data_IF_167847516749
#
_entry.id   IF_167847516749
#
_cell.length_a   1.000
_cell.length_b   1.000
_cell.length_c   1.000
_cell.angle_alpha   90.00
_cell.angle_beta   90.00
_cell.angle_gamma   90.00
#
_symmetry.space_group_name_H-M   'P 1'
#
loop_
_entity.id
_entity.type
_entity.pdbx_description
1 polymer ?
#
# COMPACT_ATOMS: atom_id res chain seq x y z
N UNK A 1 -13.15 6.57 -18.21
CA UNK A 1 -13.06 7.95 -18.68
C UNK A 1 -11.99 8.96 -17.98
N UNK A 2 -12.79 8.69 -16.31
CA UNK A 2 -12.26 9.21 -15.48
C UNK A 2 -10.51 9.15 -15.29
N UNK A 3 -10.15 7.85 -15.39
CA UNK A 3 -8.57 7.36 -14.74
C UNK A 3 -7.98 8.49 -16.01
N UNK A 4 -8.39 8.38 -17.44
CA UNK A 4 -7.77 8.71 -18.69
C UNK A 4 -7.59 10.32 -18.19
N UNK A 5 -8.50 11.41 -17.41
CA UNK A 5 -8.52 12.50 -17.24
C UNK A 5 -7.18 12.39 -16.08
N UNK A 6 -7.41 11.73 -14.79
CA UNK A 6 -6.02 11.61 -14.34
C UNK A 6 -4.69 11.30 -14.55
N UNK A 7 -4.70 10.73 -15.67
CA UNK A 7 -3.48 10.20 -15.68
C UNK A 7 -3.05 10.95 -16.81
N UNK A 8 -3.37 12.22 -17.09
CA UNK A 8 -2.99 13.28 -18.39
C UNK A 8 -2.81 14.49 -17.27
N UNK A 9 -3.39 14.68 -15.71
CA UNK A 9 -3.07 15.91 -15.36
C UNK A 9 -2.24 15.41 -14.08
N UNK A 10 -2.05 13.96 -13.87
CA UNK A 10 -1.63 14.08 -12.31
C UNK A 10 0.54 14.29 -13.05
N UNK A 11 1.23 13.88 -11.76
CA UNK A 11 2.67 13.64 -12.18
C UNK A 11 2.66 11.85 -12.63
N UNK A 12 2.08 11.60 -13.44
CA UNK A 12 2.56 9.93 -13.68
C UNK A 12 1.55 9.02 -12.77
N UNK A 13 0.93 9.39 -12.11
CA UNK A 13 0.11 8.44 -10.79
C UNK A 13 -1.15 8.32 -10.92
N UNK A 14 -2.27 7.26 -10.74
CA UNK A 14 -3.41 7.36 -10.68
C UNK A 14 -3.97 6.67 -9.59
N UNK A 15 -4.03 7.11 -8.29
CA UNK A 15 -4.83 6.65 -7.05
C UNK A 15 -5.74 5.98 -6.86
N UNK A 16 -6.05 4.65 -7.09
CA UNK A 16 -7.51 3.98 -6.55
C UNK A 16 -7.61 3.69 -5.17
N UNK A 17 -8.92 3.41 -4.96
CA UNK A 17 -9.48 2.91 -3.23
C UNK A 17 -9.85 1.54 -4.07
N UNK A 18 -9.10 0.42 -3.35
CA UNK A 18 -8.99 -0.76 -4.21
C UNK A 18 -10.38 -1.56 -2.84
N UNK A 19 -10.45 -1.53 -1.76
CA UNK A 19 -11.64 -1.98 -0.96
C UNK A 19 -11.97 -0.89 -0.16
N UNK A 20 -13.04 -0.63 1.10
CA UNK A 20 -13.69 -0.36 1.85
C UNK A 20 -15.15 -1.02 2.58
N UNK A 21 -15.08 -0.51 3.49
CA UNK A 21 -16.10 -1.05 4.73
C UNK A 21 -17.65 -1.12 4.05
N UNK A 22 -17.97 -2.81 2.98
CA UNK A 22 -19.28 -2.37 2.76
C UNK A 22 -20.65 -2.55 4.12
N UNK A 23 -21.33 -1.54 3.98
CA UNK A 23 -22.20 -1.86 5.11
C UNK A 23 -23.86 -2.77 4.89
N UNK A 24 -23.54 -3.31 3.77
CA UNK A 24 -24.88 -4.74 3.64
C UNK A 24 -23.94 -5.78 3.82
N UNK A 25 -22.77 -5.87 3.57
CA UNK A 25 -21.66 -7.26 4.15
C UNK A 25 -21.15 -6.95 5.61
N UNK A 26 -21.24 -6.23 5.99
CA UNK A 26 -20.81 -5.40 7.26
C UNK A 26 -18.73 -5.95 7.69
N UNK A 27 -18.05 -5.63 6.56
CA UNK A 27 -16.73 -6.09 6.54
C UNK A 27 -15.84 -5.42 5.29
N UNK A 28 -14.55 -5.55 5.33
CA UNK A 28 -14.19 -4.89 3.65
C UNK A 28 -14.68 -5.77 2.18
N UNK A 29 -14.95 -5.10 1.10
CA UNK A 29 -15.18 -5.81 0.15
C UNK A 29 -14.59 -5.08 -0.82
N UNK A 30 -14.29 -5.37 -1.99
CA UNK A 30 -13.97 -4.59 -3.37
C UNK A 30 -14.70 -3.34 -3.56
N UNK A 31 -14.29 -2.40 -3.81
CA UNK A 31 -14.78 -0.84 -4.53
C UNK A 31 -15.04 -1.34 -5.45
N UNK A 32 -14.63 -1.86 -6.68
CA UNK A 32 -14.73 -2.17 -7.94
C UNK A 32 -15.06 -3.95 -8.79
N UNK A 33 -15.92 -4.40 -9.60
CA UNK A 33 -15.75 -5.53 -9.54
C UNK A 33 -14.29 -5.34 -10.64
N UNK A 34 -13.82 -6.96 -10.82
CA UNK A 34 -12.98 -6.96 -11.03
C UNK A 34 -12.33 -6.40 -12.27
N UNK A 35 -13.10 -6.90 -13.35
CA UNK A 35 -13.25 -6.41 -14.86
C UNK A 35 -13.54 -4.91 -14.84
N UNK A 36 -13.74 -3.78 -14.21
CA UNK A 36 -13.68 -2.77 -13.82
C UNK A 36 -12.26 -2.09 -13.73
N UNK A 37 -11.67 -2.94 -12.60
CA UNK A 37 -10.35 -2.46 -12.17
C UNK A 37 -9.43 -2.95 -12.96
N UNK A 38 -9.42 -4.16 -13.53
CA UNK A 38 -8.58 -4.56 -14.85
C UNK A 38 -8.64 -3.26 -15.52
N UNK A 39 -9.74 -2.73 -16.19
CA UNK A 39 -9.96 -1.65 -17.40
C UNK A 39 -9.70 -0.33 -16.97
N UNK A 40 -9.54 -0.24 -15.93
CA UNK A 40 -8.94 1.46 -15.04
C UNK A 40 -7.54 1.26 -14.70
N UNK A 41 -7.15 -0.11 -14.57
CA UNK A 41 -5.34 0.50 -14.59
C UNK A 41 -5.00 0.06 -15.79
N UNK A 42 -5.48 -0.28 -16.50
CA UNK A 42 -5.38 -0.50 -18.27
C UNK A 42 -5.36 0.61 -18.91
N UNK A 43 -6.46 1.84 -18.37
CA UNK A 43 -6.50 2.79 -18.99
C UNK A 43 -5.40 3.53 -18.28
N UNK A 44 -5.18 3.71 -17.37
CA UNK A 44 -3.92 4.64 -16.78
C UNK A 44 -2.46 4.08 -17.50
N UNK A 45 -2.33 2.78 -17.71
CA UNK A 45 -0.73 2.26 -18.53
C UNK A 45 -1.38 2.82 -19.85
N UNK A 46 -2.30 2.60 -20.83
CA UNK A 46 -2.01 3.25 -21.82
C UNK A 46 -1.86 5.20 -21.95
N UNK A 47 -1.80 5.72 -20.80
CA UNK A 47 -1.46 7.21 -20.98
C UNK A 47 -0.06 7.23 -19.99
N UNK A 48 0.92 6.15 -20.28
CA UNK A 48 1.89 6.00 -19.44
C UNK A 48 2.17 6.63 -17.77
N UNK A 49 0.98 6.32 -17.11
CA UNK A 49 0.47 6.29 -15.64
C UNK A 49 0.75 5.11 -15.11
N UNK A 50 1.33 5.38 -13.69
CA UNK A 50 1.25 3.75 -12.94
C UNK A 50 0.38 3.82 -12.52
N UNK A 51 -0.41 3.03 -11.33
CA UNK A 51 -1.40 3.14 -10.62
C UNK A 51 -0.82 2.75 -9.26
N UNK A 52 -1.30 3.36 -8.20
CA UNK A 52 -1.51 2.82 -6.89
C UNK A 52 -2.96 2.70 -6.13
N UNK A 53 -2.88 1.95 -5.18
CA UNK A 53 -3.98 1.38 -4.37
C UNK A 53 -4.20 1.46 -2.87
N UNK A 54 -5.32 2.12 -2.02
CA UNK A 54 -5.33 1.83 -0.76
C UNK A 54 -6.25 0.36 -1.07
N UNK A 55 -5.63 -0.42 0.24
CA UNK A 55 -6.15 -1.58 0.42
C UNK A 55 -5.96 -2.60 1.08
N UNK A 56 -6.96 -2.84 2.00
CA UNK A 56 -6.64 -3.32 3.63
C UNK A 56 -6.82 -5.50 2.94
N UNK A 57 -7.95 -5.28 2.25
CA UNK A 57 -8.37 -6.91 2.78
C UNK A 57 -8.33 -7.69 1.60
N UNK A 58 -7.86 -9.11 1.80
CA UNK A 58 -7.43 -10.02 0.97
C UNK A 58 -8.24 -10.35 -0.51
N UNK A 59 -9.34 -10.05 -1.15
CA UNK A 59 -9.87 -9.87 -1.81
C UNK A 59 -9.64 -9.12 -2.65
N UNK A 60 -9.44 -7.42 -2.25
CA UNK A 60 -9.27 -6.76 -3.55
C UNK A 60 -7.89 -6.92 -3.47
N UNK A 61 -6.73 -7.53 -2.47
CA UNK A 61 -5.27 -7.60 -2.87
C UNK A 61 -5.03 -8.57 -4.38
N UNK A 62 -6.16 -9.66 -4.51
CA UNK A 62 -6.06 -11.14 -5.38
C UNK A 62 -6.44 -10.07 -6.34
N UNK A 63 -7.87 -8.94 -6.66
CA UNK A 63 -8.22 -8.05 -7.69
C UNK A 63 -7.07 -7.33 -8.54
N UNK A 64 -6.56 -6.53 -7.16
CA UNK A 64 -5.16 -5.65 -7.12
C UNK A 64 -4.21 -6.00 -8.26
N UNK A 65 -3.50 -7.58 -7.69
CA UNK A 65 -3.09 -8.35 -8.14
C UNK A 65 -2.83 -8.90 -9.63
N UNK A 66 -4.40 -8.92 -9.98
CA UNK A 66 -4.76 -9.76 -11.22
C UNK A 66 -4.89 -8.78 -12.30
N UNK A 67 -5.28 -7.49 -11.51
CA UNK A 67 -5.41 -6.19 -12.74
C UNK A 67 -4.09 -5.06 -13.34
N UNK A 68 -2.96 -6.00 -12.48
CA UNK A 68 -1.27 -5.70 -12.56
C UNK A 68 -1.25 -3.73 -12.46
N UNK A 69 -2.06 -3.39 -10.72
CA UNK A 69 -1.37 -2.73 -10.21
C UNK A 69 0.28 -2.30 -9.91
N UNK A 70 0.78 -1.15 -9.90
CA UNK A 70 1.98 -0.64 -10.16
C UNK A 70 2.44 -0.65 -8.47
N UNK A 71 1.65 -0.36 -7.45
CA UNK A 71 1.75 -0.43 -5.90
C UNK A 71 0.77 -0.46 -5.15
N UNK A 72 0.63 -0.78 -3.94
CA UNK A 72 -0.36 -0.89 -2.87
C UNK A 72 0.33 -0.22 -1.55
N UNK A 73 -0.90 0.87 -1.44
CA UNK A 73 -1.09 1.06 0.24
C UNK A 73 -1.51 0.47 1.06
N UNK A 74 -0.71 0.24 2.28
CA UNK A 74 -1.14 -1.06 3.58
C UNK A 74 -1.18 -2.31 2.97
N UNK A 75 -1.99 -3.11 2.25
CA UNK A 75 -1.63 -4.55 1.86
C UNK A 75 -1.57 -5.16 3.34
N UNK A 76 -2.57 -5.07 3.55
CA UNK A 76 -2.61 -5.58 4.78
C UNK A 76 -2.91 -7.36 4.76
N UNK A 77 -3.85 -7.10 4.36
CA UNK A 77 -4.75 -8.66 3.79
C UNK A 77 -3.63 -9.48 3.01
N UNK A 78 -2.12 -9.36 2.55
CA UNK A 78 -1.72 -10.31 1.67
C UNK A 78 -1.42 -11.47 2.17
N UNK A 79 -1.56 -12.53 1.75
CA UNK A 79 -1.53 -14.02 1.84
C UNK A 79 -0.80 -14.60 1.04
N UNK A 80 -0.15 -16.06 1.33
CA UNK A 80 1.09 -16.27 0.47
C UNK A 80 1.15 -16.31 -1.06
N UNK A 81 -0.43 -16.80 -1.59
CA UNK A 81 -0.60 -16.69 -3.05
C UNK A 81 -0.58 -15.79 -3.73
N UNK A 82 -1.24 -14.43 -3.13
CA UNK A 82 -0.91 -12.98 -3.44
C UNK A 82 0.66 -12.36 -3.01
N UNK A 83 1.15 -12.54 -2.27
CA UNK A 83 2.83 -12.16 -2.21
C UNK A 83 3.45 -12.82 -3.41
N UNK A 84 3.28 -14.10 -3.59
CA UNK A 84 3.92 -15.13 -4.84
C UNK A 84 3.40 -13.69 -6.31
N UNK A 85 2.33 -13.35 -6.15
CA UNK A 85 1.46 -12.65 -7.74
C UNK A 85 2.59 -11.10 -7.97
N UNK A 86 2.35 -11.04 -6.46
CA UNK A 86 2.72 -9.38 -6.15
C UNK A 86 4.70 -9.60 -6.49
N UNK A 87 5.12 -10.08 -6.16
CA UNK A 87 6.80 -10.58 -6.39
C UNK A 87 6.88 -11.10 -8.19
N UNK A 88 6.19 -11.79 -8.66
CA UNK A 88 6.19 -12.10 -9.68
C UNK A 88 6.35 -11.15 -10.73
N UNK A 89 5.14 -9.91 -10.56
CA UNK A 89 4.40 -9.14 -11.06
C UNK A 89 5.09 -7.22 -11.09
N UNK A 90 6.07 -7.94 -9.70
CA UNK A 90 6.97 -6.37 -9.38
C UNK A 90 5.65 -5.15 -8.72
N UNK A 91 4.93 -5.63 -7.99
CA UNK A 91 4.03 -4.71 -7.25
C UNK A 91 4.41 -4.38 -5.80
N UNK A 92 4.99 -3.04 -5.95
CA UNK A 92 5.14 -2.58 -5.05
C UNK A 92 4.31 -2.35 -3.49
N UNK A 93 4.84 -2.51 -2.64
CA UNK A 93 4.20 -2.04 -1.24
C UNK A 93 4.35 -0.99 -0.51
N UNK A 94 3.50 0.03 0.15
CA UNK A 94 3.70 1.31 1.28
C UNK A 94 3.00 0.59 2.70
N UNK A 95 3.27 0.29 3.59
CA UNK A 95 3.07 -0.49 4.51
C UNK A 95 2.23 0.06 5.46
N UNK A 96 2.54 1.32 5.63
CA UNK A 96 1.67 2.20 6.42
C UNK A 96 1.81 2.00 8.14
N UNK A 97 3.24 0.90 8.21
CA UNK A 97 2.49 0.27 10.10
C UNK A 97 1.60 1.06 11.18
N UNK A 98 2.78 2.77 11.16
CA UNK A 98 2.25 3.52 12.20
C UNK A 98 0.56 3.75 11.50
N UNK A 99 0.09 3.83 10.43
CA UNK A 99 -1.19 3.80 10.16
C UNK A 99 -2.38 2.12 10.73
N UNK A 100 -1.58 1.25 10.93
CA UNK A 100 -1.91 0.49 10.66
C UNK A 100 -2.13 -0.02 12.10
N UNK A 101 -1.28 0.01 13.10
CA UNK A 101 -1.40 1.10 14.48
C UNK A 101 -2.55 1.52 15.17
N UNK A 102 -3.31 2.26 14.24
CA UNK A 102 -4.37 2.72 14.58
C UNK A 102 -5.67 1.60 14.61
N UNK A 103 -5.91 1.33 13.84
CA UNK A 103 -6.57 0.02 13.48
C UNK A 103 -7.56 -0.64 14.82
N UNK A 104 -6.77 -1.12 16.26
CA UNK A 104 -7.73 -0.96 17.09
C UNK A 104 -8.78 -0.24 17.31
N UNK A 105 -8.21 1.21 17.60
CA UNK A 105 -8.78 2.36 17.63
C UNK A 105 -9.78 2.72 16.80
N UNK A 106 -9.39 2.53 15.34
CA UNK A 106 -11.08 2.44 14.66
C UNK A 106 -11.55 1.87 14.46
N UNK A 107 -11.63 0.07 14.74
CA UNK A 107 -12.80 -0.73 14.70
C UNK A 107 -13.20 -0.75 15.81
N UNK A 108 -13.13 -0.16 16.78
CA UNK A 108 -13.70 -0.29 17.82
C UNK A 108 -15.01 0.25 17.98
N UNK A 109 -15.38 1.56 17.03
CA UNK A 109 -16.93 2.10 17.07
C UNK A 109 -17.41 0.99 16.65
N UNK A 110 -16.78 -0.28 15.62
CA UNK A 110 -17.68 -0.82 14.82
C UNK A 110 -17.91 -2.35 15.87
N UNK A 111 -17.70 -2.73 16.98
CA UNK A 111 -17.54 -3.67 17.48
C UNK A 111 -19.67 -4.26 17.66
N UNK A 112 -19.90 -3.26 17.86
CA UNK A 112 -21.43 -3.78 18.02
C UNK A 112 -22.55 -3.91 16.52
N UNK A 113 -22.13 -2.68 15.71
CA UNK A 113 -22.70 -2.82 14.26
C UNK A 113 -22.26 -3.57 13.21
N UNK A 114 -20.70 -4.06 13.28
CA UNK A 114 -20.33 -4.40 12.29
C UNK A 114 -18.98 -5.61 12.68
N UNK A 115 -19.57 -6.35 13.51
CA UNK A 115 -18.44 -7.10 14.11
C UNK A 115 -17.75 -7.95 13.14
N UNK A 116 -17.62 -8.04 12.58
CA UNK A 116 -17.51 -8.39 11.58
C UNK A 116 -15.93 -8.11 10.53
N UNK A 117 -16.45 -6.87 10.43
CA UNK A 117 -15.20 -5.96 9.99
C UNK A 117 -14.39 -5.60 11.69
N UNK A 118 -14.77 -5.28 12.73
CA UNK A 118 -14.21 -5.25 13.81
C UNK A 118 -13.00 -6.57 14.37
N UNK A 119 -13.57 -7.38 13.71
CA UNK A 119 -12.37 -8.68 14.21
C UNK A 119 -11.77 -8.40 13.28
N UNK A 120 -12.10 -8.58 11.67
CA UNK A 120 -11.32 -8.51 10.66
C UNK A 120 -9.92 -7.49 10.79
N UNK A 121 -10.34 -6.36 10.95
CA UNK A 121 -9.43 -5.18 11.30
C UNK A 121 -8.27 -5.35 12.79
N UNK A 122 -8.92 -6.30 13.54
CA UNK A 122 -7.56 -6.50 14.13
C UNK A 122 -7.02 -7.55 13.95
N UNK A 123 -7.63 -8.30 13.23
CA UNK A 123 -6.97 -9.62 13.15
C UNK A 123 -5.29 -9.00 11.89
N UNK A 124 -5.95 -8.12 10.71
CA UNK A 124 -5.02 -7.89 10.14
C UNK A 124 -3.86 -6.66 10.81
N UNK A 125 -4.35 -5.97 11.67
CA UNK A 125 -3.52 -5.65 12.84
C UNK A 125 -2.47 -6.16 13.62
N UNK A 126 -2.76 -7.87 14.40
CA UNK A 126 -2.17 -8.96 14.94
C UNK A 126 -0.77 -9.24 13.82
N UNK A 127 -1.38 -9.85 12.68
CA UNK A 127 -0.59 -10.03 12.15
C UNK A 127 0.38 -9.32 10.62
N UNK A 128 0.52 -7.82 11.33
CA UNK A 128 1.02 -6.68 9.64
C UNK A 128 2.40 -7.13 10.17
N UNK A 129 3.11 -7.42 10.93
CA UNK A 129 4.54 -7.55 11.08
C UNK A 129 4.93 -8.72 9.78
N UNK A 130 4.20 -9.84 10.36
CA UNK A 130 4.44 -11.25 9.94
C UNK A 130 4.01 -11.39 8.49
N UNK A 131 2.90 -10.42 8.22
CA UNK A 131 2.62 -9.75 6.49
C UNK A 131 3.96 -9.33 5.86
N UNK A 132 4.31 -8.22 6.48
CA UNK A 132 5.20 -7.37 6.03
C UNK A 132 6.40 -7.69 5.41
N UNK A 133 6.97 -8.96 6.76
CA UNK A 133 8.19 -9.62 6.81
C UNK A 133 8.49 -10.25 5.59
N UNK A 134 7.31 -11.46 5.49
CA UNK A 134 6.84 -12.24 4.29
C UNK A 134 6.70 -11.33 2.84
N UNK A 135 6.61 -10.30 2.83
CA UNK A 135 6.07 -9.67 1.32
C UNK A 135 8.19 -9.35 1.41
N UNK A 136 8.43 -8.78 2.13
CA UNK A 136 10.09 -8.87 1.73
C UNK A 136 10.83 -9.98 1.87
N UNK A 137 10.93 -10.99 2.58
CA UNK A 137 11.20 -12.49 2.11
C UNK A 137 11.03 -12.64 0.83
N UNK A 138 9.69 -12.75 0.42
CA UNK A 138 9.92 -13.01 -1.39
C UNK A 138 9.76 -11.87 -2.15
N UNK A 139 10.65 -11.02 -1.85
CA UNK A 139 11.32 -10.20 -2.46
C UNK A 139 10.60 -8.69 -3.54
N UNK A 140 9.69 -8.68 -2.58
CA UNK A 140 8.44 -7.60 -2.62
C UNK A 140 9.10 -6.19 -2.73
N UNK A 141 9.12 -5.09 -3.73
CA UNK A 141 9.76 -3.79 -3.20
C UNK A 141 8.99 -3.15 -2.63
N UNK A 142 9.23 -3.06 -0.74
CA UNK A 142 8.94 -2.25 0.21
C UNK A 142 9.36 -1.04 0.55
N UNK A 143 8.60 0.22 0.07
CA UNK A 143 8.67 1.82 0.68
C UNK A 143 8.29 2.17 1.76
N UNK A 144 8.73 3.26 2.15
CA UNK A 144 8.37 4.03 3.56
C UNK A 144 7.12 5.01 3.57
N UNK A 145 5.96 4.86 3.82
CA UNK A 145 5.06 5.90 3.63
C UNK A 145 4.28 6.09 4.99
N UNK A 146 3.76 7.22 5.54
CA UNK A 146 3.10 6.76 6.79
C UNK A 146 1.38 6.91 6.86
N UNK A 147 0.87 7.57 5.98
CA UNK A 147 -0.42 7.78 5.54
C UNK A 147 -1.00 9.21 6.49
N UNK A 148 0.12 9.74 6.74
CA UNK A 148 -0.34 11.09 7.66
C UNK A 148 -0.87 12.16 7.23
N UNK A 149 -1.95 13.12 7.82
CA UNK A 149 -2.77 14.06 7.07
C UNK A 149 -3.62 14.30 7.44
N UNK A 150 -4.72 12.84 7.79
CA UNK A 150 -5.92 12.79 8.13
C UNK A 150 -5.81 12.55 9.50
N UNK A 151 -6.07 10.88 10.09
CA UNK A 151 -6.03 10.79 11.58
C UNK A 151 -4.55 10.63 12.21
N UNK A 152 -3.63 11.00 11.55
CA UNK A 152 -1.87 10.99 11.92
C UNK A 152 -1.23 11.94 12.08
N UNK A 153 -0.71 12.99 12.65
CA UNK A 153 -0.08 14.30 12.26
C UNK A 153 1.43 13.82 11.44
N UNK A 154 1.85 14.87 10.87
CA UNK A 154 3.14 14.49 9.92
C UNK A 154 3.87 14.32 11.01
N UNK A 155 5.23 13.59 10.21
CA UNK A 155 6.45 13.99 10.58
C UNK A 155 7.05 12.35 11.55
N UNK A 156 6.16 11.57 10.65
CA UNK A 156 6.06 9.89 11.45
C UNK A 156 7.06 8.72 10.57
N UNK A 157 8.13 9.75 9.89
CA UNK A 157 8.67 8.86 9.31
C UNK A 157 9.64 7.73 9.71
N UNK A 158 10.91 8.78 10.83
CA UNK A 158 10.88 7.63 11.90
C UNK A 158 10.49 6.41 12.50
N UNK A 159 9.58 6.79 12.92
CA UNK A 159 8.26 5.62 13.42
C UNK A 159 7.96 5.10 12.31
N UNK A 160 7.81 4.99 11.23
CA UNK A 160 7.51 4.15 10.25
C UNK A 160 8.76 2.84 10.58
N UNK A 161 10.05 4.13 10.00
CA UNK A 161 11.09 2.99 9.95
C UNK A 161 11.23 1.84 11.10
N UNK A 162 11.13 2.56 12.36
CA UNK A 162 11.39 1.57 13.22
C UNK A 162 10.29 0.06 12.98
N UNK A 163 8.76 0.73 12.45
CA UNK A 163 8.07 -0.41 12.57
C UNK A 163 8.64 -1.07 11.92
N UNK A 164 9.41 -0.92 10.37
CA UNK A 164 9.92 -2.00 9.58
C UNK A 164 10.97 -2.46 10.13
N UNK A 165 11.60 -1.62 10.96
CA UNK A 165 12.99 -3.05 11.82
C UNK A 165 12.42 -3.75 12.76
N UNK A 166 11.32 -3.35 13.27
CA UNK A 166 10.19 -4.44 14.19
C UNK A 166 9.35 -6.15 13.37
N UNK A 167 9.70 -5.51 11.84
CA UNK A 167 9.27 -6.00 11.22
C UNK A 167 10.41 -7.04 10.19
N UNK A 168 11.57 -7.10 10.79
CA UNK A 168 12.91 -7.70 10.94
C UNK A 168 13.78 -7.11 9.60
N UNK A 169 13.44 -6.06 9.25
CA UNK A 169 14.22 -4.96 8.34
C UNK A 169 15.50 -4.59 8.86
N UNK A 170 16.39 -5.15 8.34
CA UNK A 170 18.03 -4.40 9.04
C UNK A 170 17.87 -3.02 8.82
N UNK A 171 18.99 -2.28 9.51
CA UNK A 171 18.90 -0.38 9.27
C UNK A 171 19.51 -0.26 8.33
N UNK A 172 20.13 -1.27 7.25
CA UNK A 172 20.27 -0.55 6.06
C UNK A 172 19.11 -0.97 5.00
N UNK A 173 18.33 -1.72 5.35
CA UNK A 173 17.23 -1.92 4.61
C UNK A 173 15.97 -0.94 4.53
N UNK A 174 15.84 -0.46 5.81
CA UNK A 174 15.03 0.21 6.26
C UNK A 174 15.23 1.79 5.74
N UNK A 175 16.41 2.27 6.09
CA UNK A 175 16.92 3.40 5.35
C UNK A 175 16.81 3.44 3.86
N UNK A 176 17.13 2.53 3.39
CA UNK A 176 17.43 2.01 1.86
C UNK A 176 15.82 2.54 1.34
N UNK A 177 15.01 1.81 1.63
CA UNK A 177 13.27 1.75 1.39
C UNK A 177 12.88 3.21 1.43
N UNK A 178 13.63 4.09 2.58
CA UNK A 178 13.14 5.09 2.69
C UNK A 178 13.59 6.22 1.72
N UNK A 179 14.43 6.12 1.32
CA UNK A 179 15.27 6.72 0.56
C UNK A 179 16.14 6.57 -0.75
N UNK A 180 16.64 5.50 -0.91
CA UNK A 180 17.59 5.77 -2.97
C UNK A 180 16.82 4.84 -3.04
N UNK A 181 16.13 3.59 -2.32
CA UNK A 181 15.45 2.59 -3.47
C UNK A 181 13.92 3.24 -3.55
N UNK A 182 13.08 3.87 -2.96
CA UNK A 182 12.04 4.68 -3.38
C UNK A 182 12.67 5.69 -4.21
N UNK A 183 13.69 6.79 -4.06
CA UNK A 183 13.61 7.54 -5.56
C UNK A 183 14.05 6.47 -6.84
N UNK A 184 14.79 5.72 -6.54
CA UNK A 184 15.02 5.24 -7.89
C UNK A 184 14.03 4.26 -8.77
N UNK A 185 13.01 3.90 -7.76
CA UNK A 185 11.64 3.44 -7.85
C UNK A 185 10.84 4.49 -8.78
N UNK A 186 10.80 5.78 -8.27
CA UNK A 186 10.26 6.89 -8.84
C UNK A 186 10.57 7.61 -9.90
N UNK A 187 11.82 6.89 -10.41
CA UNK A 187 12.77 7.29 -11.48
C UNK A 187 13.33 8.84 -11.48
N UNK A 188 14.15 8.85 -9.78
CA UNK A 188 14.55 9.96 -9.40
C UNK A 188 15.61 10.10 -8.97
N UNK A 189 16.22 11.05 -9.43
CA UNK A 189 18.27 10.85 -9.31
C UNK A 189 18.08 10.55 -7.65
N UNK A 190 19.38 9.91 -7.45
CA UNK A 190 20.08 9.86 -5.81
C UNK A 190 20.88 11.13 -5.19
N UNK A 191 21.46 10.86 -4.91
CA UNK A 191 23.13 11.65 -3.98
C UNK A 191 24.23 11.50 -5.40
N UNK A 192 23.94 12.15 -6.47
CA UNK A 192 24.93 12.21 -7.25
C UNK A 192 25.26 13.74 -8.31
N UNK A 193 26.68 14.13 -8.74
CA UNK A 193 27.01 15.32 -9.16
C UNK A 193 25.74 16.05 -10.02
N UNK A 194 25.45 17.16 -10.15
CA UNK A 194 24.11 17.68 -10.34
C UNK A 194 22.68 17.55 -10.23
N UNK A 195 22.64 16.88 -9.39
CA UNK A 195 20.98 16.29 -8.29
C UNK A 195 20.93 17.83 -7.55
N UNK A 196 19.62 17.79 -7.55
CA UNK A 196 18.76 18.54 -6.73
C UNK A 196 19.31 18.42 -5.05
N UNK A 197 19.77 19.23 -4.16
CA UNK A 197 20.30 18.89 -3.03
C UNK A 197 18.53 18.50 -1.91
N UNK A 198 18.14 17.56 -1.98
CA UNK A 198 16.85 16.75 -1.02
C UNK A 198 17.31 16.32 -0.52
N UNK A 199 18.07 16.91 0.72
CA UNK A 199 18.66 16.72 1.25
C UNK A 199 17.54 16.81 3.23
N UNK A 200 18.26 15.92 3.94
CA UNK A 200 17.34 16.24 5.63
C UNK A 200 17.97 15.58 6.54
#
# INVERSE_FOLDING_TARGET
>A
DRVRIEARSGDGWVKLVGDWIDRDTGDLSPCWPADVLARAVAAAHEKGARVTAHCFGEESLRDLAAAGADCVEHATGLEPDTIIAFAEQGIAIVPTLVNIDTFPRLAAPAEQKYPMYHRHMLDLHARRYETVAAARDAGIAVFVGTDAGGSLPHGLVAAEVAHLARAGFTTTEALDATCWRARAWLGWPGLEEGAEADLV
#
